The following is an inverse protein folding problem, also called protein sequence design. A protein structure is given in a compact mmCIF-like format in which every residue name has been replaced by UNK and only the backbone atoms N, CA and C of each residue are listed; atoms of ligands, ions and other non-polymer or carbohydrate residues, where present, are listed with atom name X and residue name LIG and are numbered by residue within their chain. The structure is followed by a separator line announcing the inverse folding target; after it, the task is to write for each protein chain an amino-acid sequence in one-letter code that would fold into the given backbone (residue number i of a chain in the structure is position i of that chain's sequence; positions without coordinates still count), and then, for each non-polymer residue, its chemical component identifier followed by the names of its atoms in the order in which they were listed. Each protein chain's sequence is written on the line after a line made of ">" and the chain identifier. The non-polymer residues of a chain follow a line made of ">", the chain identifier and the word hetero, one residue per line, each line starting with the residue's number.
data_IF_656143168332
#
_entry.id   IF_656143168332
#
_cell.length_a   1.000
_cell.length_b   1.000
_cell.length_c   1.000
_cell.angle_alpha   90.00
_cell.angle_beta   90.00
_cell.angle_gamma   90.00
#
_symmetry.space_group_name_H-M   'P 1'
#
loop_
_entity.id
_entity.type
_entity.pdbx_description
1 polymer ?
#
# COMPACT_ATOMS: atom_id res chain seq x y z
N UNK A 1 62.88 42.55 20.33
CA UNK A 1 61.93 42.05 19.71
C UNK A 1 62.15 40.88 20.64
N UNK A 2 61.15 40.42 21.36
CA UNK A 2 60.83 39.81 22.70
C UNK A 2 60.49 38.15 22.03
N UNK A 3 61.42 36.90 21.95
CA UNK A 3 60.61 35.49 21.00
C UNK A 3 59.68 35.56 21.52
N UNK A 4 59.49 35.98 22.72
CA UNK A 4 57.75 35.43 23.17
C UNK A 4 56.66 35.99 22.58
N UNK A 5 56.70 37.66 21.65
CA UNK A 5 56.12 38.25 20.98
C UNK A 5 55.35 37.58 19.39
N UNK A 6 56.71 36.95 19.55
CA UNK A 6 56.61 35.99 18.22
C UNK A 6 56.06 34.90 18.03
N UNK A 7 56.16 34.06 19.28
CA UNK A 7 55.68 33.02 19.89
C UNK A 7 54.10 33.07 19.63
N UNK A 8 53.88 34.19 20.50
CA UNK A 8 52.32 34.56 20.87
C UNK A 8 51.34 34.89 19.66
N UNK A 9 52.10 35.76 18.76
CA UNK A 9 51.57 35.93 17.11
C UNK A 9 51.03 34.82 16.30
N UNK A 10 52.16 34.07 16.42
CA UNK A 10 52.26 32.77 15.42
C UNK A 10 51.01 31.69 15.96
N UNK A 11 51.05 31.34 17.47
CA UNK A 11 50.10 30.43 18.44
C UNK A 11 48.64 31.26 18.31
N UNK A 12 48.28 32.31 18.58
CA UNK A 12 46.70 32.93 18.50
C UNK A 12 46.44 32.46 16.04
N UNK A 13 47.05 32.71 16.25
CA UNK A 13 46.21 32.82 14.23
C UNK A 13 46.23 30.99 13.93
N UNK A 14 47.07 30.25 14.63
CA UNK A 14 46.90 28.70 14.38
C UNK A 14 45.55 28.23 15.56
N UNK A 15 45.80 28.95 16.73
CA UNK A 15 44.69 27.95 17.31
C UNK A 15 43.21 29.22 17.21
N UNK A 16 43.42 30.13 16.88
CA UNK A 16 41.77 30.25 15.97
C UNK A 16 41.47 30.02 14.91
N UNK A 17 42.47 29.62 13.98
CA UNK A 17 41.90 28.73 12.69
C UNK A 17 42.41 27.19 12.84
N UNK A 18 42.25 26.43 13.41
CA UNK A 18 41.96 25.29 14.29
C UNK A 18 40.60 25.16 15.06
N UNK A 19 40.32 26.63 15.70
CA UNK A 19 38.84 26.37 15.96
C UNK A 19 38.06 26.69 15.43
N UNK A 20 38.08 27.76 14.45
CA UNK A 20 36.76 28.08 13.33
C UNK A 20 36.84 26.92 12.40
N UNK A 21 38.55 26.27 11.59
CA UNK A 21 38.01 24.65 11.07
C UNK A 21 37.08 23.86 11.91
N UNK A 22 37.33 23.40 13.24
CA UNK A 22 36.49 22.34 13.72
C UNK A 22 35.08 22.83 13.45
N UNK A 23 34.95 24.16 13.73
CA UNK A 23 33.07 24.43 14.07
C UNK A 23 32.79 24.48 12.14
N UNK A 24 33.37 24.68 11.60
CA UNK A 24 32.90 24.73 10.06
C UNK A 24 32.72 23.16 9.53
N UNK A 25 33.63 22.19 10.19
CA UNK A 25 33.81 20.60 10.01
C UNK A 25 32.64 20.38 10.47
N UNK A 26 32.23 20.57 12.32
CA UNK A 26 30.96 20.21 13.14
C UNK A 26 29.79 20.41 12.07
N UNK A 27 29.95 21.43 11.72
CA UNK A 27 28.85 22.44 11.22
C UNK A 27 27.97 21.35 9.90
N UNK A 28 29.14 21.21 8.74
CA UNK A 28 28.79 20.99 7.64
C UNK A 28 28.50 19.29 8.03
N UNK A 29 29.17 18.52 8.65
CA UNK A 29 29.46 17.00 9.43
C UNK A 29 27.74 16.99 10.15
N UNK A 30 27.07 17.90 10.76
CA UNK A 30 25.97 18.00 11.15
C UNK A 30 25.15 17.84 9.88
N UNK A 31 25.19 19.07 9.31
CA UNK A 31 24.02 19.04 8.34
C UNK A 31 24.32 18.03 7.23
N UNK A 32 24.94 17.61 6.54
CA UNK A 32 25.58 16.02 6.35
C UNK A 32 24.36 15.28 7.03
N UNK A 33 25.08 14.68 7.94
CA UNK A 33 24.27 13.84 9.02
C UNK A 33 22.62 14.05 9.13
N UNK A 34 22.06 15.22 9.14
CA UNK A 34 20.73 15.92 8.98
C UNK A 34 20.34 14.92 7.72
N UNK A 35 20.35 15.36 6.99
CA UNK A 35 20.10 15.17 5.42
C UNK A 35 20.56 13.48 4.98
N UNK A 36 21.45 13.10 5.56
CA UNK A 36 21.50 11.58 5.15
C UNK A 36 20.62 10.16 6.33
N UNK A 37 20.12 11.38 7.49
CA UNK A 37 19.38 10.33 8.15
C UNK A 37 17.90 10.60 7.47
N UNK A 38 17.51 12.08 6.72
CA UNK A 38 16.37 11.82 6.32
C UNK A 38 16.07 11.41 5.05
N UNK A 39 17.02 11.16 4.37
CA UNK A 39 17.09 10.21 2.96
C UNK A 39 16.88 8.50 3.68
N UNK A 40 17.95 7.95 4.67
CA UNK A 40 17.51 7.28 4.84
C UNK A 40 16.25 6.38 5.47
N UNK A 41 15.67 7.43 6.11
CA UNK A 41 14.15 7.62 6.63
C UNK A 41 13.16 7.16 5.52
N UNK A 42 13.38 8.13 4.48
CA UNK A 42 12.71 7.67 3.12
C UNK A 42 12.64 6.65 2.53
N UNK A 43 14.12 6.35 2.29
CA UNK A 43 14.15 4.98 1.47
C UNK A 43 13.80 3.94 2.65
N UNK A 44 13.61 4.32 3.68
CA UNK A 44 13.23 2.78 4.13
C UNK A 44 11.45 3.28 4.61
N UNK A 45 10.84 4.26 4.44
CA UNK A 45 9.12 4.26 4.36
C UNK A 45 9.10 3.50 2.67
N UNK A 46 9.93 3.89 1.71
CA UNK A 46 9.81 3.77 0.25
C UNK A 46 9.71 2.31 0.29
N UNK A 47 10.80 1.49 0.62
CA UNK A 47 11.25 0.38 0.51
C UNK A 47 10.67 -0.76 0.95
N UNK A 48 9.92 -0.56 2.62
CA UNK A 48 9.45 -1.40 3.59
C UNK A 48 7.66 -0.75 3.35
N UNK A 49 7.19 0.10 3.11
CA UNK A 49 5.83 -0.18 3.54
C UNK A 49 5.37 0.63 2.20
N UNK A 50 5.53 1.98 1.37
CA UNK A 50 4.58 2.92 0.45
C UNK A 50 4.87 2.27 -0.87
N UNK A 51 5.88 1.96 -1.25
CA UNK A 51 6.00 1.03 -2.26
C UNK A 51 5.96 -0.58 -2.50
N UNK A 52 5.77 -1.34 -1.53
CA UNK A 52 4.97 -2.90 -1.53
C UNK A 52 3.76 -3.10 -1.22
N UNK A 53 2.70 -1.56 -0.79
CA UNK A 53 1.63 -0.96 -0.83
C UNK A 53 1.06 -0.78 -1.86
N UNK A 54 1.51 0.02 -2.50
CA UNK A 54 1.52 0.49 -3.87
C UNK A 54 1.65 -0.76 -5.04
N UNK A 55 2.38 -1.19 -5.30
CA UNK A 55 2.36 -2.54 -5.94
C UNK A 55 1.18 -3.48 -5.36
N UNK A 56 1.00 -3.94 -4.30
CA UNK A 56 0.01 -4.91 -3.73
C UNK A 56 -1.79 -3.81 -4.23
N UNK A 57 -1.63 -3.16 -3.94
CA UNK A 57 -3.17 -2.18 -4.44
C UNK A 57 -2.92 -2.56 -5.59
N UNK A 58 -2.38 -2.32 -6.76
CA UNK A 58 -2.65 -2.09 -7.79
C UNK A 58 -2.97 -3.90 -8.70
N UNK A 59 -2.40 -4.61 -7.71
CA UNK A 59 -2.56 -5.96 -7.95
C UNK A 59 -4.15 -6.37 -7.79
N UNK A 60 -4.59 -5.97 -6.34
CA UNK A 60 -6.14 -5.79 -6.18
C UNK A 60 -7.12 -5.27 -6.99
N UNK A 61 -6.67 -4.22 -7.82
CA UNK A 61 -7.39 -3.20 -8.90
C UNK A 61 -7.61 -4.34 -10.04
N UNK A 62 -6.30 -4.96 -10.54
CA UNK A 62 -6.34 -5.85 -11.44
C UNK A 62 -6.98 -6.97 -11.37
N UNK A 63 -6.95 -7.56 -10.17
CA UNK A 63 -7.57 -8.98 -9.68
C UNK A 63 -9.12 -8.57 -10.07
N UNK A 64 -10.03 -7.24 -8.90
CA UNK A 64 -11.21 -6.74 -9.44
C UNK A 64 -11.44 -6.33 -10.38
N UNK A 65 -10.86 -5.76 -11.14
CA UNK A 65 -10.82 -5.60 -12.61
C UNK A 65 -11.50 -6.80 -13.64
N UNK A 66 -10.73 -7.96 -13.71
CA UNK A 66 -10.89 -8.95 -14.06
C UNK A 66 -11.94 -10.03 -13.83
N UNK A 67 -12.78 -9.68 -12.61
CA UNK A 67 -13.54 -10.44 -12.15
C UNK A 67 -14.86 -9.67 -12.58
N UNK A 68 -14.90 -8.32 -12.17
CA UNK A 68 -16.22 -7.71 -12.67
C UNK A 68 -16.27 -7.97 -13.93
N UNK A 69 -14.98 -7.77 -14.47
CA UNK A 69 -15.12 -8.07 -16.37
C UNK A 69 -15.67 -8.85 -17.07
N UNK A 70 -15.07 -10.32 -16.33
CA UNK A 70 -16.25 -11.56 -16.50
C UNK A 70 -17.27 -11.81 -16.08
N UNK A 71 -17.71 -11.56 -14.99
CA UNK A 71 -19.15 -11.50 -14.69
C UNK A 71 -20.40 -9.79 -15.86
N UNK A 72 -19.86 -9.33 -16.37
CA UNK A 72 -20.72 -8.23 -16.80
C UNK A 72 -19.96 -9.33 -18.44
N UNK A 73 -19.23 -9.69 -18.95
CA UNK A 73 -19.10 -10.49 -20.18
C UNK A 73 -20.64 -11.64 -19.95
N UNK A 74 -20.51 -12.41 -18.99
CA UNK A 74 -21.41 -13.15 -18.55
C UNK A 74 -22.89 -13.04 -18.50
N UNK A 75 -23.03 -11.85 -17.93
CA UNK A 75 -24.28 -11.65 -18.58
C UNK A 75 -24.89 -10.93 -20.33
N UNK A 76 -23.83 -10.48 -20.50
CA UNK A 76 -23.86 -10.16 -21.84
C UNK A 76 -24.01 -11.18 -22.83
N UNK A 77 -23.22 -12.73 -22.45
CA UNK A 77 -23.18 -13.59 -23.60
C UNK A 77 -24.12 -14.87 -23.33
N UNK A 78 -24.53 -15.17 -22.12
CA UNK A 78 -25.36 -16.10 -21.32
C UNK A 78 -27.25 -15.48 -21.24
N UNK A 79 -27.30 -14.82 -21.78
CA UNK A 79 -28.89 -14.17 -21.93
C UNK A 79 -30.01 -15.51 -22.06
N UNK A 80 -31.14 -15.45 -21.43
CA UNK A 80 -32.34 -16.16 -22.03
C UNK A 80 -32.16 -16.24 -23.30
N UNK A 81 -32.62 -17.43 -23.64
CA UNK A 81 -33.78 -17.76 -25.30
C UNK A 81 -32.17 -17.45 -26.50
N UNK A 82 -31.26 -17.39 -26.24
CA UNK A 82 -30.24 -16.90 -27.25
C UNK A 82 -29.70 -18.57 -27.76
N UNK A 83 -30.00 -19.68 -26.86
CA UNK A 83 -29.12 -20.55 -27.19
C UNK A 83 -30.09 -21.65 -27.45
N UNK A 84 -30.11 -22.84 -28.41
CA UNK A 84 -31.28 -23.61 -28.41
C UNK A 84 -31.32 -25.00 -27.33
N UNK A 85 -32.52 -25.29 -27.28
CA UNK A 85 -32.97 -25.58 -26.15
C UNK A 85 -33.01 -27.12 -25.80
N UNK A 86 -31.94 -27.90 -26.36
CA UNK A 86 -31.84 -29.06 -26.61
C UNK A 86 -30.92 -29.89 -25.85
N UNK A 87 -31.21 -30.76 -25.04
CA UNK A 87 -30.31 -31.05 -23.69
C UNK A 87 -28.83 -30.91 -24.16
N UNK A 88 -28.11 -31.72 -25.12
CA UNK A 88 -26.80 -31.12 -25.05
C UNK A 88 -26.13 -30.08 -25.45
N UNK A 89 -27.43 -29.01 -25.85
CA UNK A 89 -26.67 -27.51 -26.09
C UNK A 89 -27.05 -27.25 -24.64
N UNK A 90 -27.98 -26.96 -23.61
CA UNK A 90 -27.85 -26.48 -22.90
C UNK A 90 -26.84 -26.98 -21.85
N UNK A 91 -26.83 -28.58 -21.51
CA UNK A 91 -25.48 -29.18 -21.08
C UNK A 91 -24.13 -28.14 -21.59
N UNK A 92 -24.04 -28.22 -22.35
CA UNK A 92 -22.37 -27.32 -22.68
C UNK A 92 -22.34 -25.74 -22.68
N UNK A 93 -24.14 -25.33 -22.85
CA UNK A 93 -23.87 -23.92 -22.26
C UNK A 93 -23.82 -23.90 -20.80
N UNK A 94 -24.29 -24.55 -19.86
CA UNK A 94 -24.17 -24.54 -18.19
C UNK A 94 -23.05 -24.63 -17.97
N UNK A 95 -22.13 -25.94 -18.60
CA UNK A 95 -20.58 -25.73 -18.24
C UNK A 95 -19.69 -24.72 -18.17
N UNK A 96 -20.30 -24.05 -19.54
CA UNK A 96 -19.28 -22.71 -19.69
C UNK A 96 -19.83 -21.64 -19.17
N UNK A 97 -21.51 -21.28 -18.77
CA UNK A 97 -22.00 -20.35 -17.82
C UNK A 97 -20.73 -20.77 -16.12
N UNK A 98 -20.56 -21.82 -15.84
CA UNK A 98 -20.00 -22.23 -14.59
C UNK A 98 -18.95 -21.94 -14.81
N UNK A 99 -18.18 -22.59 -15.56
CA UNK A 99 -16.66 -22.49 -15.58
C UNK A 99 -16.46 -20.50 -15.69
N UNK A 100 -17.37 -19.77 -16.34
CA UNK A 100 -17.14 -18.54 -16.63
C UNK A 100 -17.27 -17.57 -14.98
N UNK A 101 -17.96 -17.94 -14.53
CA UNK A 101 -18.31 -17.93 -12.68
C UNK A 101 -16.97 -18.20 -12.27
N UNK A 102 -16.66 -19.33 -12.14
CA UNK A 102 -15.60 -20.08 -11.31
C UNK A 102 -14.26 -19.53 -11.44
N UNK A 103 -14.42 -18.37 -12.38
CA UNK A 103 -12.79 -17.93 -13.09
C UNK A 103 -12.98 -16.27 -12.84
N UNK A 104 -14.33 -15.88 -12.37
CA UNK A 104 -14.44 -14.82 -12.29
C UNK A 104 -13.88 -14.56 -10.59
N UNK A 105 -14.71 -15.73 -9.85
CA UNK A 105 -14.57 -16.36 -8.32
C UNK A 105 -13.11 -16.38 -8.20
N UNK A 106 -12.63 -17.10 -8.93
CA UNK A 106 -10.79 -17.28 -8.88
C UNK A 106 -10.39 -15.73 -8.88
N UNK A 107 -10.25 -15.21 -9.59
CA UNK A 107 -10.05 -14.11 -9.48
C UNK A 107 -9.96 -13.12 -8.41
N UNK A 108 -11.55 -12.91 -7.80
CA UNK A 108 -11.85 -12.64 -6.31
C UNK A 108 -11.45 -12.70 -5.09
N UNK A 109 -11.06 -14.31 -5.20
CA UNK A 109 -10.29 -15.09 -4.25
C UNK A 109 -9.11 -14.57 -4.11
N UNK A 110 -7.98 -14.18 -5.52
CA UNK A 110 -6.55 -13.77 -5.18
C UNK A 110 -6.71 -12.37 -5.37
N UNK A 111 -7.83 -11.59 -5.19
CA UNK A 111 -7.93 -9.68 -4.35
C UNK A 111 -7.68 -10.43 -2.70
N UNK A 112 -8.71 -11.11 -2.28
CA UNK A 112 -8.46 -11.63 -1.14
C UNK A 112 -7.57 -12.08 -0.59
N UNK A 113 -7.01 -13.29 -0.92
CA UNK A 113 -5.51 -13.36 -0.23
C UNK A 113 -4.26 -12.02 -0.66
N UNK A 114 -4.04 -11.46 -1.87
CA UNK A 114 -3.66 -10.19 -1.88
C UNK A 114 -3.66 -9.19 -0.65
N UNK A 115 -4.47 -9.45 -0.39
CA UNK A 115 -5.64 -7.91 0.87
C UNK A 115 -4.68 -8.96 2.47
N UNK A 116 -4.65 -10.29 2.97
CA UNK A 116 -4.20 -10.43 3.33
C UNK A 116 -2.88 -10.37 3.54
N UNK A 117 -1.83 -10.45 2.44
CA UNK A 117 -0.55 -9.56 2.04
C UNK A 117 -0.27 -8.29 2.77
N UNK A 118 -1.49 -7.55 2.26
CA UNK A 118 -1.35 -6.32 2.57
C UNK A 118 -1.19 -5.92 4.07
N UNK A 119 -2.88 -6.56 4.62
CA UNK A 119 -2.49 -6.04 6.04
C UNK A 119 -1.49 -6.64 6.91
N UNK A 120 -0.62 -8.42 6.49
CA UNK A 120 0.67 -8.11 7.40
C UNK A 120 1.68 -7.01 6.68
N UNK A 121 1.84 -6.68 5.59
CA UNK A 121 2.84 -5.58 5.53
C UNK A 121 2.51 -3.96 6.52
N UNK A 122 1.39 -4.21 6.08
CA UNK A 122 0.46 -3.34 7.34
C UNK A 122 1.06 -3.67 8.57
N UNK A 123 0.95 -4.12 8.85
CA UNK A 123 0.81 -5.30 10.54
C UNK A 123 2.84 -4.86 10.83
N UNK A 124 3.62 -5.51 9.89
CA UNK A 124 4.76 -5.63 10.49
C UNK A 124 5.73 -4.33 10.38
N UNK A 125 4.68 -3.14 9.41
CA UNK A 125 5.76 -1.40 9.18
C UNK A 125 4.64 -0.99 9.58
N UNK A 126 3.86 -1.01 10.41
CA UNK A 126 2.70 0.08 11.26
C UNK A 126 3.40 1.26 11.46
N UNK A 127 5.06 1.28 12.26
CA UNK A 127 5.65 2.58 12.84
C UNK A 127 6.39 3.48 11.56
N UNK A 128 6.11 2.80 10.28
CA UNK A 128 6.33 3.45 9.33
C UNK A 128 5.73 4.58 8.67
N UNK A 129 3.94 4.38 9.07
CA UNK A 129 3.16 5.49 8.93
C UNK A 129 2.97 6.82 10.08
N UNK A 130 3.47 7.60 9.52
CA UNK A 130 3.49 9.10 10.25
C UNK A 130 2.75 9.99 9.63
N UNK A 131 1.55 9.93 8.98
CA UNK A 131 0.09 10.78 8.71
C UNK A 131 -0.87 10.33 9.38
N UNK A 132 -1.37 11.45 10.17
CA UNK A 132 -3.23 10.95 10.57
C UNK A 132 -3.84 10.38 9.61
N UNK A 133 -3.53 11.19 8.25
CA UNK A 133 -4.59 10.72 6.67
C UNK A 133 -4.37 9.40 6.99
N UNK A 134 -3.01 8.66 6.73
CA UNK A 134 -3.14 7.81 5.78
C UNK A 134 -3.07 6.78 7.33
N UNK A 135 -3.11 6.92 8.53
CA UNK A 135 -3.78 5.84 9.52
C UNK A 135 -4.91 6.04 9.69
N UNK A 136 -5.73 6.83 9.36
CA UNK A 136 -6.56 6.85 9.26
C UNK A 136 -7.73 5.93 8.02
N UNK A 137 -7.28 5.73 6.80
CA UNK A 137 -7.59 4.96 5.62
C UNK A 137 -6.98 3.43 5.92
N UNK A 138 -5.88 3.36 6.54
CA UNK A 138 -5.14 2.35 6.46
C UNK A 138 -6.35 1.33 8.07
N UNK A 139 -6.48 2.29 8.78
CA UNK A 139 -7.57 1.60 10.12
C UNK A 139 -8.84 1.38 9.53
N UNK A 140 -9.51 2.04 8.41
CA UNK A 140 -10.56 1.67 7.63
C UNK A 140 -10.47 0.34 7.17
N UNK A 141 -9.13 0.24 6.58
CA UNK A 141 -9.17 -1.11 5.47
C UNK A 141 -9.12 -1.98 6.21
N UNK A 142 -7.77 -2.09 7.51
CA UNK A 142 -8.00 -3.34 8.37
C UNK A 142 -9.37 -3.42 9.06
N UNK A 143 -9.74 -2.19 9.41
CA UNK A 143 -11.59 -2.99 9.89
C UNK A 143 -12.44 -3.65 9.16
N UNK A 144 -12.35 -3.16 7.98
CA UNK A 144 -12.67 -3.88 6.56
C UNK A 144 -12.45 -5.52 6.01
N UNK A 145 -10.72 -5.39 6.72
CA UNK A 145 -10.11 -6.62 6.36
C UNK A 145 -10.63 -8.00 7.69
N UNK A 146 -10.54 -7.31 8.30
CA UNK A 146 -11.30 -8.24 10.01
C UNK A 146 -12.46 -8.63 9.81
N UNK A 147 -13.71 -7.98 9.17
CA UNK A 147 -15.20 -8.40 8.83
C UNK A 147 -15.00 -9.56 7.71
N UNK A 148 -14.11 -8.92 6.73
CA UNK A 148 -13.89 -10.00 5.51
C UNK A 148 -13.21 -11.39 6.26
N UNK A 149 -12.42 -11.60 7.42
CA UNK A 149 -12.00 -12.90 7.63
C UNK A 149 -12.95 -13.25 8.41
N UNK A 150 -13.88 -12.77 8.95
CA UNK A 150 -14.76 -13.34 10.10
C UNK A 150 -16.08 -13.63 9.09
N UNK A 151 -16.44 -12.93 8.36
CA UNK A 151 -17.74 -12.82 7.39
C UNK A 151 -18.08 -13.84 6.76
N UNK A 152 -16.33 -14.33 6.00
CA UNK A 152 -16.26 -14.32 4.37
C UNK A 152 -15.04 -15.74 4.61
N UNK A 153 -13.92 -15.78 4.97
CA UNK A 153 -12.75 -16.33 5.27
C UNK A 153 -13.12 -17.59 5.90
N UNK A 154 -13.23 -17.29 7.25
CA UNK A 154 -13.38 -18.01 8.26
C UNK A 154 -14.80 -18.04 9.17
N UNK A 155 -15.89 -17.81 8.71
CA UNK A 155 -17.05 -17.81 9.02
C UNK A 155 -17.77 -18.79 10.40
N UNK A 156 -17.51 -18.02 11.63
CA UNK A 156 -18.27 -19.04 12.78
C UNK A 156 -19.83 -19.33 12.62
N UNK A 157 -20.34 -18.51 11.75
CA UNK A 157 -22.12 -18.19 11.40
C UNK A 157 -22.03 -18.06 9.50
N UNK A 158 -22.73 -18.89 9.32
CA UNK A 158 -22.79 -19.17 7.79
C UNK A 158 -23.53 -17.27 7.22
N UNK A 159 -22.85 -16.64 6.62
CA UNK A 159 -23.60 -15.13 6.46
C UNK A 159 -25.14 -15.02 5.92
N UNK A 160 -25.63 -15.85 5.38
CA UNK A 160 -27.16 -16.46 4.96
C UNK A 160 -28.44 -16.61 6.17
N UNK A 161 -27.62 -16.93 7.69
CA UNK A 161 -28.36 -16.76 8.64
C UNK A 161 -28.48 -15.20 9.16
N UNK A 162 -28.18 -14.11 8.60
CA UNK A 162 -27.86 -13.43 9.19
C UNK A 162 -29.15 -12.40 8.54
N UNK A 163 -29.72 -11.85 9.09
CA UNK A 163 -31.24 -11.03 8.55
C UNK A 163 -30.40 -9.69 7.81
N UNK A 164 -31.12 -10.32 6.59
CA UNK A 164 -31.00 -9.41 5.33
C UNK A 164 -30.74 -7.41 5.47
N UNK A 165 -31.79 -6.76 6.76
CA UNK A 165 -31.60 -5.58 6.84
C UNK A 165 -30.17 -5.38 7.67
N UNK A 166 -29.81 -6.36 8.64
CA UNK A 166 -28.79 -6.18 9.41
C UNK A 166 -27.11 -6.23 8.55
N UNK A 167 -27.33 -7.29 7.16
CA UNK A 167 -25.62 -7.29 6.65
C UNK A 167 -26.13 -5.87 5.83
N UNK A 168 -27.54 -5.40 5.30
CA UNK A 168 -27.53 -4.02 4.66
C UNK A 168 -26.69 -2.65 5.26
N UNK A 169 -27.58 -3.08 6.80
CA UNK A 169 -27.24 -1.50 7.47
C UNK A 169 -25.30 -1.73 8.05
N UNK A 170 -24.65 -2.71 7.75
CA UNK A 170 -23.08 -2.78 8.05
C UNK A 170 -22.21 -2.21 7.30
N UNK A 171 -22.90 -1.57 5.82
CA UNK A 171 -22.21 -1.41 4.88
C UNK A 171 -21.66 -2.81 3.76
N UNK A 172 -20.80 -1.77 2.95
CA UNK A 172 -19.95 -3.06 2.16
C UNK A 172 -18.95 -3.59 2.42
N UNK A 173 -19.30 -5.04 2.25
CA UNK A 173 -18.00 -5.97 2.67
C UNK A 173 -16.99 -5.95 1.39
N UNK A 174 -15.84 -6.14 1.59
CA UNK A 174 -14.65 -6.77 0.62
C UNK A 174 -14.81 -5.53 -0.60
N UNK A 175 -14.41 -4.69 -0.71
CA UNK A 175 -12.89 -4.23 -1.22
C UNK A 175 -12.54 -2.90 -0.98
N UNK A 176 -10.95 -3.11 -1.20
CA UNK A 176 -10.28 -1.81 -0.76
C UNK A 176 -11.12 -0.56 -1.27
N UNK A 177 -11.29 0.82 -1.07
CA UNK A 177 -11.88 1.93 -1.41
C UNK A 177 -11.09 2.49 -2.39
N UNK A 178 -11.07 2.94 -3.62
CA UNK A 178 -10.61 3.20 -4.75
C UNK A 178 -9.82 4.13 -4.04
N UNK A 179 -10.67 5.47 -3.36
CA UNK A 179 -9.80 6.59 -2.48
C UNK A 179 -8.50 6.24 -1.57
N UNK A 180 -8.61 4.66 -0.74
CA UNK A 180 -7.17 4.65 -0.49
C UNK A 180 -6.50 3.93 -1.32
N UNK A 181 -6.64 2.85 -2.84
CA UNK A 181 -5.70 2.33 -3.36
C UNK A 181 -5.36 3.41 -3.80
N UNK A 182 -5.72 4.95 -4.39
CA UNK A 182 -5.08 6.27 -5.88
C UNK A 182 -4.72 6.74 -4.17
N UNK A 183 -4.66 6.91 -2.98
CA UNK A 183 -4.04 7.87 -2.16
C UNK A 183 -2.80 7.38 -1.76
N UNK A 184 -2.51 5.87 -1.54
CA UNK A 184 -1.56 5.21 -1.18
C UNK A 184 -0.36 5.15 -2.83
N UNK A 185 -1.04 4.99 -3.72
CA UNK A 185 -0.16 4.91 -4.90
C UNK A 185 0.64 6.34 -4.90
N UNK A 186 -0.59 7.10 -5.05
CA UNK A 186 0.06 8.66 -4.69
C UNK A 186 1.08 9.14 -4.23
N UNK A 187 0.75 8.48 -2.79
CA UNK A 187 1.90 8.91 -1.56
C UNK A 187 3.11 7.84 -1.89
N UNK A 188 3.39 6.77 -2.62
CA UNK A 188 4.36 5.98 -3.07
C UNK A 188 5.24 6.83 -4.12
N UNK A 189 4.65 7.83 -4.89
CA UNK A 189 5.32 8.39 -5.91
C UNK A 189 5.78 9.64 -5.58
N UNK A 190 5.11 10.40 -4.59
CA UNK A 190 5.10 11.45 -3.87
C UNK A 190 6.88 11.48 -2.97
N UNK A 191 7.05 10.27 -2.54
CA UNK A 191 7.92 9.87 -1.15
C UNK A 191 9.54 9.65 -2.75
N UNK A 192 8.68 8.86 -3.29
CA UNK A 192 9.95 8.84 -4.47
C UNK A 192 10.63 10.20 -5.20
N UNK A 193 9.50 10.81 -5.42
CA UNK A 193 10.10 12.44 -5.99
C UNK A 193 10.90 13.45 -4.29
N UNK A 194 10.52 12.98 -3.94
CA UNK A 194 10.55 14.16 -2.40
C UNK A 194 12.56 13.30 -1.86
N UNK A 195 12.48 11.82 -2.59
CA UNK A 195 13.54 11.39 -2.27
C UNK A 195 14.85 11.84 -3.39
N UNK A 196 14.51 11.78 -4.78
CA UNK A 196 15.41 12.22 -5.73
C UNK A 196 15.27 13.82 -6.04
N UNK A 197 14.71 14.57 -5.14
CA UNK A 197 15.10 16.03 -4.80
C UNK A 197 16.00 16.05 -3.80
N UNK A 198 16.48 15.03 -3.05
CA UNK A 198 17.15 15.07 -1.81
C UNK A 198 18.64 14.36 -2.30
N UNK A 199 18.22 13.34 -2.77
CA UNK A 199 19.82 12.92 -3.38
C UNK A 199 20.14 13.94 -4.84
N UNK A 200 19.88 14.54 -5.36
CA UNK A 200 20.07 15.72 -6.33
C UNK A 200 20.57 16.74 -5.64
#
# INVERSE_FOLDING_TARGET
>A
MDAMGAIVSILIPLLTGALAGAIVTAWNTNHINKRNNRIARLEHKINNLYGPLAFLMRCTLIYLENSRGLIQQHQDYFVPNKFSQSLDVQSKVDSQSNATIELSNYYFDKAIENNQLIFKLISENYSLIDSEEDEGLINEFVGMFIRLSVEYINPQIQIGEIPIEIQNNRGKLGTIASDFIDHIITKSKLLKEQLEKQTR
#
